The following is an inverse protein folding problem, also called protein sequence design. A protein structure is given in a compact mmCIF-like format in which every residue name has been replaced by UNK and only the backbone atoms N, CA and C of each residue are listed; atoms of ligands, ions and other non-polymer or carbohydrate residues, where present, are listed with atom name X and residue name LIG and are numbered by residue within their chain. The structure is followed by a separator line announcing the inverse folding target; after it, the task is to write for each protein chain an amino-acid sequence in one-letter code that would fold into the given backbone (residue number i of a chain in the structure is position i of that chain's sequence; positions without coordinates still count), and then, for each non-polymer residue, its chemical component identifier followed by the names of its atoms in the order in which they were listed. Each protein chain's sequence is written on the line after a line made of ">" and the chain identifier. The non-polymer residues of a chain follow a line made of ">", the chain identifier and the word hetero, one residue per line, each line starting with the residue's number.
data_IF_347243352702
#
_entry.id   IF_347243352702
#
_cell.length_a   1.000
_cell.length_b   1.000
_cell.length_c   1.000
_cell.angle_alpha   90.00
_cell.angle_beta   90.00
_cell.angle_gamma   90.00
#
_symmetry.space_group_name_H-M   'P 1'
#
loop_
_entity.id
_entity.type
_entity.pdbx_description
1 polymer ?
#
# COMPACT_ATOMS: atom_id res chain seq x y z
N UNK A 1 38.49 25.51 43.73
CA UNK A 1 39.56 26.01 42.33
C UNK A 1 38.44 26.62 40.73
N UNK A 2 38.20 27.75 40.56
CA UNK A 2 37.68 28.39 39.23
C UNK A 2 38.42 28.45 38.28
N UNK A 3 37.76 27.38 37.25
CA UNK A 3 38.25 27.25 35.51
C UNK A 3 37.36 28.26 34.67
N UNK A 4 38.28 29.01 34.09
CA UNK A 4 37.62 30.34 33.32
C UNK A 4 38.26 29.43 31.96
N UNK A 5 37.18 29.40 30.71
CA UNK A 5 37.37 28.61 29.53
C UNK A 5 36.44 29.81 28.43
N UNK A 6 37.87 30.22 27.38
CA UNK A 6 37.36 30.86 26.47
C UNK A 6 37.65 30.30 25.23
N UNK A 7 36.75 29.84 24.20
CA UNK A 7 37.23 29.44 23.22
C UNK A 7 37.83 30.94 22.02
N UNK A 8 38.50 30.59 20.66
CA UNK A 8 39.13 31.81 19.86
C UNK A 8 39.71 31.11 18.61
N UNK A 9 39.18 31.45 17.27
CA UNK A 9 39.76 31.33 16.00
C UNK A 9 41.04 32.00 15.74
N UNK A 10 42.10 31.44 15.56
CA UNK A 10 43.32 32.05 15.16
C UNK A 10 43.45 32.37 13.57
N UNK A 11 43.59 34.36 13.46
CA UNK A 11 43.84 34.93 12.79
C UNK A 11 45.23 34.95 12.73
N UNK A 12 46.28 34.13 12.52
CA UNK A 12 47.07 33.82 12.25
C UNK A 12 47.22 33.67 10.34
N UNK A 13 47.87 33.84 9.41
CA UNK A 13 48.03 33.71 8.40
C UNK A 13 48.73 32.00 8.30
N UNK A 14 49.29 31.92 9.01
CA UNK A 14 50.16 30.31 9.12
C UNK A 14 49.15 29.58 9.82
N UNK A 15 48.23 29.67 10.54
CA UNK A 15 47.28 29.02 11.94
C UNK A 15 45.61 29.25 11.36
N UNK A 16 45.17 29.83 9.92
CA UNK A 16 44.00 30.43 9.69
C UNK A 16 43.37 29.43 9.68
N UNK A 17 41.78 29.25 10.03
CA UNK A 17 40.61 28.68 10.94
C UNK A 17 41.38 27.25 11.66
N UNK A 18 41.91 27.62 12.48
CA UNK A 18 42.21 26.50 13.45
C UNK A 18 41.63 27.37 14.99
N UNK A 19 40.97 26.49 15.92
CA UNK A 19 40.09 26.76 16.61
C UNK A 19 41.05 26.18 18.34
N UNK A 20 40.85 26.81 19.24
CA UNK A 20 41.41 26.89 20.62
C UNK A 20 40.94 27.24 21.26
N UNK A 21 41.24 25.98 22.45
CA UNK A 21 40.53 26.59 23.82
C UNK A 21 41.87 27.19 24.68
N UNK A 22 41.55 28.44 25.34
CA UNK A 22 42.13 28.66 26.40
C UNK A 22 41.64 28.72 27.64
N UNK A 23 42.21 28.33 28.74
CA UNK A 23 41.46 28.48 30.32
C UNK A 23 42.87 28.75 30.88
N UNK A 24 41.66 29.71 32.08
CA UNK A 24 42.65 30.15 33.08
C UNK A 24 42.45 29.36 34.40
N UNK A 25 43.71 28.90 35.20
CA UNK A 25 42.97 27.86 36.25
C UNK A 25 43.79 28.93 37.52
N UNK A 26 42.89 29.18 38.94
CA UNK A 26 43.55 29.94 39.88
C UNK A 26 44.76 28.88 40.51
N UNK A 27 45.68 29.52 40.52
CA UNK A 27 46.51 28.37 41.60
C UNK A 27 46.59 29.00 43.04
N UNK A 28 47.25 28.48 43.91
CA UNK A 28 47.33 28.66 45.47
C UNK A 28 47.91 30.01 45.76
N UNK A 29 47.51 31.38 46.55
CA UNK A 29 47.43 32.39 46.54
C UNK A 29 47.92 32.41 48.15
N UNK A 30 49.01 33.13 48.71
CA UNK A 30 49.34 34.03 49.95
C UNK A 30 48.91 35.35 49.98
N UNK A 31 49.16 35.78 51.40
CA UNK A 31 48.31 37.39 51.66
C UNK A 31 48.85 38.39 50.21
N UNK A 32 50.46 38.03 49.64
CA UNK A 32 50.99 38.60 48.88
C UNK A 32 50.96 38.57 47.55
N UNK A 33 50.75 37.15 47.38
CA UNK A 33 50.61 36.87 45.72
C UNK A 33 49.55 35.82 45.00
N UNK A 34 49.67 35.66 43.98
CA UNK A 34 48.21 35.01 43.27
C UNK A 34 48.77 34.34 42.47
N UNK A 35 48.65 33.41 41.85
CA UNK A 35 49.07 32.52 40.85
C UNK A 35 47.91 32.09 39.87
N UNK A 36 47.94 32.76 38.50
CA UNK A 36 46.86 31.96 37.58
C UNK A 36 48.27 30.85 36.69
N UNK A 37 47.45 29.77 36.34
CA UNK A 37 47.90 28.91 35.01
C UNK A 37 46.82 29.02 34.36
N UNK A 38 47.74 29.59 33.08
CA UNK A 38 47.18 29.84 31.76
C UNK A 38 47.78 28.23 30.74
N UNK A 39 46.94 27.96 30.27
CA UNK A 39 47.10 26.91 29.02
C UNK A 39 46.30 26.82 28.27
N UNK A 40 47.02 26.86 26.62
CA UNK A 40 45.97 26.31 25.42
C UNK A 40 45.92 25.02 24.46
N UNK A 41 44.91 24.70 24.16
CA UNK A 41 44.59 23.66 23.23
C UNK A 41 44.40 23.96 21.90
N UNK A 42 44.06 22.99 21.03
CA UNK A 42 43.67 22.97 19.85
C UNK A 42 42.47 22.50 19.97
N UNK A 43 41.53 22.36 19.40
CA UNK A 43 39.76 22.06 20.12
C UNK A 43 39.82 21.33 17.99
N UNK A 44 39.93 21.82 17.02
CA UNK A 44 40.32 21.31 15.63
C UNK A 44 39.43 20.08 15.14
N UNK A 45 39.96 19.25 16.51
CA UNK A 45 39.79 17.85 16.02
C UNK A 45 38.52 17.92 16.82
N UNK A 46 38.08 18.01 17.64
CA UNK A 46 36.77 18.18 18.32
C UNK A 46 35.75 18.45 17.81
N UNK A 47 36.06 19.75 17.05
CA UNK A 47 34.66 20.20 16.21
C UNK A 47 34.68 19.72 15.41
N UNK A 48 35.28 19.11 14.49
CA UNK A 48 35.61 18.43 12.95
C UNK A 48 34.89 17.17 13.78
N UNK A 49 35.03 16.59 14.26
CA UNK A 49 33.98 15.16 15.28
C UNK A 49 32.65 16.06 15.31
N UNK A 50 32.44 16.78 15.89
CA UNK A 50 31.38 17.16 16.18
C UNK A 50 30.40 17.41 15.34
N UNK A 51 30.83 18.30 14.03
CA UNK A 51 30.00 18.59 12.71
C UNK A 51 29.61 17.28 12.33
N UNK A 52 30.96 16.45 12.25
CA UNK A 52 30.58 15.33 11.64
C UNK A 52 29.51 14.13 12.13
N UNK A 53 29.37 14.00 13.87
CA UNK A 53 27.94 13.43 14.30
C UNK A 53 26.75 14.56 14.32
N UNK A 54 26.88 15.35 13.91
CA UNK A 54 25.63 16.42 14.01
C UNK A 54 25.41 16.56 12.54
N UNK A 55 25.55 15.97 11.35
CA UNK A 55 25.65 15.82 10.53
C UNK A 55 24.77 14.34 10.23
N UNK A 56 25.51 13.51 10.71
CA UNK A 56 25.04 12.31 10.38
C UNK A 56 24.13 12.31 11.34
N UNK A 57 23.65 12.94 12.58
CA UNK A 57 22.25 12.89 13.03
C UNK A 57 21.41 13.18 12.10
N UNK A 58 21.55 14.43 11.89
CA UNK A 58 20.38 14.99 10.83
C UNK A 58 20.35 14.34 9.83
N UNK A 59 21.10 13.46 8.94
CA UNK A 59 20.49 12.33 7.88
C UNK A 59 19.69 11.72 8.11
N UNK A 60 20.69 11.09 9.62
CA UNK A 60 19.81 9.95 9.97
C UNK A 60 18.20 10.17 10.89
N UNK A 61 17.95 11.61 11.04
CA UNK A 61 16.32 12.21 11.37
C UNK A 61 15.90 12.05 10.28
N UNK A 62 16.58 12.79 8.68
CA UNK A 62 15.24 12.99 7.93
C UNK A 62 15.34 11.65 7.11
N UNK A 63 16.32 10.63 7.33
CA UNK A 63 15.68 9.34 6.86
C UNK A 63 14.38 8.60 8.08
N UNK A 64 14.61 9.09 9.08
CA UNK A 64 13.83 8.60 9.76
C UNK A 64 12.26 9.16 10.03
N UNK A 65 11.77 10.32 9.09
CA UNK A 65 11.19 11.21 9.29
C UNK A 65 10.21 10.90 7.57
N UNK A 66 11.28 10.57 6.88
CA UNK A 66 10.52 9.96 5.20
C UNK A 66 10.33 8.70 5.58
N UNK A 67 10.66 8.31 6.06
CA UNK A 67 10.04 6.63 6.46
C UNK A 67 8.40 6.57 7.26
N UNK A 68 9.00 7.51 8.19
CA UNK A 68 7.44 7.77 8.84
C UNK A 68 6.33 8.21 8.02
N UNK A 69 6.39 9.30 7.42
CA UNK A 69 5.72 9.84 6.24
C UNK A 69 5.39 8.70 5.18
N UNK A 70 6.13 7.70 4.84
CA UNK A 70 5.85 7.22 3.66
C UNK A 70 4.74 5.65 4.87
N UNK A 71 5.20 5.46 5.78
CA UNK A 71 4.45 4.30 7.06
C UNK A 71 3.26 4.89 6.70
N UNK A 72 3.31 6.12 7.28
CA UNK A 72 1.40 6.60 7.62
C UNK A 72 1.05 7.29 6.36
N UNK A 73 1.45 6.90 5.30
CA UNK A 73 0.90 7.20 4.00
C UNK A 73 -0.13 6.04 3.53
N UNK A 74 0.55 4.41 3.89
CA UNK A 74 0.74 3.45 3.40
C UNK A 74 -0.50 3.10 4.70
N UNK A 75 -0.30 3.27 5.45
CA UNK A 75 -1.22 3.05 6.97
C UNK A 75 -2.75 3.97 6.64
N UNK A 76 -2.36 4.89 5.90
CA UNK A 76 -4.05 5.59 5.25
C UNK A 76 -4.98 4.44 4.34
N UNK A 77 -4.02 3.80 3.35
CA UNK A 77 -4.74 2.46 2.31
C UNK A 77 -5.57 1.68 3.55
N UNK A 78 -5.43 1.19 4.85
CA UNK A 78 -5.73 0.26 5.68
C UNK A 78 -6.40 0.49 6.03
N UNK A 79 -7.92 -0.04 6.88
CA UNK A 79 -8.10 -0.03 8.67
C UNK A 79 -7.73 -0.55 9.07
N UNK A 80 -7.26 -1.56 8.79
CA UNK A 80 -5.94 -2.29 10.31
C UNK A 80 -5.12 -2.89 10.00
N UNK A 81 -3.83 -2.75 10.50
CA UNK A 81 -2.57 -3.62 10.26
C UNK A 81 -2.34 -3.57 11.89
N UNK A 82 -2.11 -5.40 11.98
CA UNK A 82 -1.30 -5.90 13.00
C UNK A 82 0.14 -6.45 12.74
N UNK A 83 0.81 -7.09 13.77
CA UNK A 83 1.83 -7.93 13.67
C UNK A 83 1.67 -9.11 14.41
N UNK A 84 1.78 -9.88 13.96
CA UNK A 84 1.71 -11.55 14.68
C UNK A 84 2.92 -12.25 14.84
N UNK A 85 3.09 -12.88 15.68
CA UNK A 85 3.93 -13.69 16.19
C UNK A 85 3.14 -15.36 16.17
N UNK A 86 3.57 -15.86 15.01
CA UNK A 86 2.96 -17.35 14.92
C UNK A 86 3.37 -18.23 15.84
N UNK A 87 4.48 -17.97 16.65
CA UNK A 87 4.81 -19.16 17.98
C UNK A 87 4.11 -18.56 19.02
N UNK A 88 4.08 -17.56 19.73
CA UNK A 88 3.77 -17.09 20.33
C UNK A 88 2.46 -16.59 20.60
N UNK A 89 1.51 -17.56 19.64
CA UNK A 89 -0.12 -17.15 18.96
C UNK A 89 0.05 -15.30 19.89
N UNK A 90 0.72 -14.39 19.70
CA UNK A 90 0.00 -13.43 19.82
C UNK A 90 0.65 -11.74 18.91
N UNK A 91 -0.70 -10.82 18.67
CA UNK A 91 -0.72 -10.11 17.95
C UNK A 91 -0.54 -8.59 18.55
N UNK A 92 0.33 -7.77 17.69
CA UNK A 92 0.07 -6.10 18.13
C UNK A 92 -0.33 -5.56 17.21
N UNK A 93 -0.99 -4.37 17.58
CA UNK A 93 -1.71 -3.27 16.80
C UNK A 93 -0.78 -2.44 16.20
N UNK A 94 -0.85 -2.31 15.15
CA UNK A 94 0.64 -1.17 14.70
C UNK A 94 -0.73 -0.06 13.77
N UNK A 95 -2.04 0.00 13.73
CA UNK A 95 -2.66 0.74 12.95
C UNK A 95 -3.98 0.38 12.74
N UNK A 96 -4.95 1.26 13.31
CA UNK A 96 -6.50 0.87 13.56
C UNK A 96 -7.45 2.46 13.24
N UNK A 97 -7.90 2.60 12.28
CA UNK A 97 -8.99 3.19 12.01
C UNK A 97 -10.20 3.17 12.19
N UNK A 98 -10.67 2.27 12.88
CA UNK A 98 -11.99 1.92 13.30
C UNK A 98 -12.14 1.34 14.76
N UNK A 99 -11.34 2.11 15.47
CA UNK A 99 -10.75 1.59 17.38
C UNK A 99 -12.21 2.37 17.82
N UNK A 100 -13.10 3.25 16.91
CA UNK A 100 -14.43 3.87 18.14
C UNK A 100 -15.59 2.57 17.83
N UNK A 101 -15.42 1.77 16.33
CA UNK A 101 -16.98 0.79 16.20
C UNK A 101 -16.06 -0.68 16.63
N UNK A 102 -14.64 -0.97 16.67
CA UNK A 102 -13.98 -2.26 17.15
C UNK A 102 -13.53 -2.23 18.16
N UNK A 103 -14.10 -2.30 19.65
CA UNK A 103 -13.12 -2.92 20.66
C UNK A 103 -12.08 -3.90 20.77
N UNK A 104 -11.35 -3.76 19.51
CA UNK A 104 -10.29 -4.86 19.45
C UNK A 104 -9.17 -4.08 20.72
N UNK A 105 -8.83 -4.91 21.04
CA UNK A 105 -7.68 -5.41 22.46
C UNK A 105 -6.46 -5.02 21.66
N UNK A 106 -5.90 -3.74 21.77
CA UNK A 106 -4.58 -3.81 21.44
C UNK A 106 -3.24 -4.56 21.11
N UNK A 107 -3.11 -5.88 21.95
CA UNK A 107 -2.64 -6.78 21.56
C UNK A 107 -3.24 -7.80 22.28
N UNK A 108 -2.26 -9.16 22.46
CA UNK A 108 -3.04 -10.65 22.83
C UNK A 108 -3.10 -11.77 22.29
N UNK A 109 -3.68 -12.53 23.03
CA UNK A 109 -3.52 -14.03 22.45
C UNK A 109 -4.31 -14.00 21.34
N UNK A 110 -4.06 -14.32 20.06
CA UNK A 110 -4.55 -13.93 18.77
C UNK A 110 -6.02 -15.67 19.11
N UNK A 111 -6.12 -16.49 19.06
CA UNK A 111 -6.81 -17.59 19.01
C UNK A 111 -7.66 -17.44 20.46
N UNK A 112 -7.40 -16.83 21.29
CA UNK A 112 -8.85 -16.50 22.16
C UNK A 112 -9.65 -15.47 21.59
N UNK A 113 -9.69 -14.44 20.97
CA UNK A 113 -10.26 -13.09 20.87
C UNK A 113 -10.90 -13.52 19.46
N UNK A 114 -10.41 -14.14 18.59
CA UNK A 114 -10.93 -13.97 17.46
C UNK A 114 -12.62 -14.37 16.97
N UNK A 115 -12.76 -15.68 17.44
CA UNK A 115 -13.48 -16.18 17.23
C UNK A 115 -15.23 -15.12 17.66
N UNK A 116 -15.25 -14.88 18.97
CA UNK A 116 -16.49 -13.79 18.85
C UNK A 116 -17.04 -13.02 18.59
N UNK A 117 -15.48 -12.20 18.71
CA UNK A 117 -15.69 -11.26 17.54
C UNK A 117 -16.45 -11.06 16.36
N UNK A 118 -15.54 -11.41 15.62
CA UNK A 118 -16.27 -11.06 13.72
C UNK A 118 -17.20 -12.12 14.06
N UNK A 119 -17.74 -12.95 14.63
CA UNK A 119 -19.01 -13.61 13.75
C UNK A 119 -19.95 -12.67 13.70
N UNK A 120 -19.99 -11.72 14.81
CA UNK A 120 -21.12 -10.66 14.82
C UNK A 120 -21.23 -9.52 13.74
N UNK A 121 -19.93 -9.66 12.86
CA UNK A 121 -19.42 -8.19 11.87
C UNK A 121 -19.14 -9.02 10.28
N UNK A 122 -18.94 -10.28 10.66
CA UNK A 122 -18.73 -10.98 9.00
C UNK A 122 -20.12 -11.54 8.83
N UNK A 123 -20.52 -11.58 7.56
CA UNK A 123 -21.56 -11.80 6.64
C UNK A 123 -21.85 -13.62 6.97
N UNK A 124 -22.52 -14.28 7.09
CA UNK A 124 -22.79 -15.67 7.29
C UNK A 124 -22.34 -16.24 6.28
N UNK A 125 -22.56 -15.83 4.97
CA UNK A 125 -21.56 -16.83 3.82
C UNK A 125 -20.47 -17.01 3.92
N UNK A 126 -19.85 -15.89 4.95
CA UNK A 126 -18.17 -15.98 4.98
C UNK A 126 -17.61 -16.62 6.07
N UNK A 127 -18.36 -16.83 7.17
CA UNK A 127 -17.77 -16.75 8.49
C UNK A 127 -16.86 -18.35 8.27
N UNK A 128 -17.18 -19.16 7.61
CA UNK A 128 -16.46 -20.21 7.78
C UNK A 128 -15.06 -20.07 6.91
N UNK A 129 -15.02 -19.94 5.53
CA UNK A 129 -13.95 -19.22 5.02
C UNK A 129 -12.82 -18.53 5.82
N UNK A 130 -13.97 -17.25 6.41
CA UNK A 130 -12.62 -16.48 7.14
C UNK A 130 -11.64 -17.13 8.12
N UNK A 131 -12.39 -17.86 9.42
CA UNK A 131 -11.99 -18.29 10.43
C UNK A 131 -11.41 -19.19 9.70
N UNK A 132 -11.19 -20.55 8.96
CA UNK A 132 -10.09 -21.24 7.95
C UNK A 132 -9.01 -20.66 7.61
N UNK A 133 -9.20 -19.23 6.82
CA UNK A 133 -8.23 -18.45 6.43
C UNK A 133 -7.26 -17.34 7.71
N UNK A 134 -7.87 -17.11 8.60
CA UNK A 134 -7.49 -16.62 9.63
C UNK A 134 -6.76 -17.78 10.69
N UNK A 135 -6.75 -18.62 10.73
CA UNK A 135 -6.47 -20.13 11.31
C UNK A 135 -4.42 -19.80 11.27
N UNK A 136 -4.25 -19.10 12.31
CA UNK A 136 -2.73 -18.41 12.44
C UNK A 136 -1.84 -20.27 12.48
N UNK A 137 -2.43 -21.25 12.70
CA UNK A 137 -1.59 -22.49 13.18
C UNK A 137 -0.97 -23.38 11.35
N UNK A 138 -2.00 -22.74 10.83
CA UNK A 138 -2.05 -23.15 9.25
C UNK A 138 -0.91 -22.27 8.48
N UNK A 139 -0.81 -21.45 9.13
CA UNK A 139 -0.20 -20.09 8.12
C UNK A 139 1.37 -20.55 7.56
N UNK A 140 2.13 -21.37 8.41
CA UNK A 140 3.56 -21.59 8.03
C UNK A 140 3.30 -22.99 6.48
N UNK A 141 2.30 -23.41 6.39
CA UNK A 141 2.17 -24.20 5.47
C UNK A 141 1.50 -23.46 4.39
N UNK A 142 0.62 -22.69 4.52
CA UNK A 142 0.08 -21.59 3.30
C UNK A 142 0.70 -20.96 2.48
N UNK A 143 1.65 -20.39 3.60
CA UNK A 143 3.22 -19.40 3.11
C UNK A 143 4.04 -20.01 2.57
N UNK A 144 4.18 -21.31 2.40
CA UNK A 144 5.94 -21.93 2.46
C UNK A 144 6.11 -21.13 0.85
N UNK A 145 5.55 -21.11 0.06
CA UNK A 145 6.03 -20.45 -1.28
C UNK A 145 5.75 -18.73 -1.89
N UNK A 146 4.89 -18.90 -0.81
CA UNK A 146 3.77 -17.47 -1.14
C UNK A 146 4.12 -16.22 0.16
N UNK A 147 4.80 -15.39 -0.33
CA UNK A 147 5.15 -14.37 0.42
C UNK A 147 3.63 -13.63 0.94
N UNK A 148 2.67 -13.81 0.37
CA UNK A 148 1.93 -12.69 0.75
C UNK A 148 0.30 -13.95 0.54
N UNK A 149 -0.84 -14.52 0.84
CA UNK A 149 -2.01 -14.63 0.81
C UNK A 149 -2.80 -13.69 1.39
N UNK A 150 -3.87 -14.12 0.36
CA UNK A 150 -5.22 -13.40 0.60
C UNK A 150 -6.58 -13.43 0.33
N UNK A 151 -7.35 -13.20 1.27
CA UNK A 151 -8.85 -13.23 1.02
C UNK A 151 -9.83 -12.07 1.13
N UNK A 152 -10.76 -12.34 0.26
CA UNK A 152 -11.97 -11.04 0.30
C UNK A 152 -13.06 -11.56 0.66
N UNK A 153 -13.70 -10.56 2.03
CA UNK A 153 -15.15 -11.27 2.78
C UNK A 153 -16.13 -9.88 2.88
N UNK A 154 -17.26 -10.02 3.15
CA UNK A 154 -18.51 -8.93 3.24
C UNK A 154 -18.65 -9.28 4.88
N UNK A 155 -18.60 -7.96 5.28
CA UNK A 155 -19.48 -7.29 6.41
C UNK A 155 -21.08 -8.10 6.39
N UNK A 156 -21.55 -7.93 7.44
CA UNK A 156 -23.13 -7.55 7.59
C UNK A 156 -23.48 -6.18 7.04
N UNK A 157 -22.87 -5.12 7.42
CA UNK A 157 -23.46 -3.92 6.64
C UNK A 157 -23.37 -3.61 5.17
N UNK A 158 -22.77 -5.06 4.47
CA UNK A 158 -22.62 -4.80 3.37
C UNK A 158 -21.15 -4.46 2.76
N UNK A 159 -20.62 -4.26 3.51
CA UNK A 159 -18.86 -3.50 2.66
C UNK A 159 -18.28 -4.74 2.71
N UNK A 160 -17.31 -4.56 1.26
CA UNK A 160 -16.42 -5.70 1.30
C UNK A 160 -14.93 -5.13 1.48
N UNK A 161 -14.30 -6.06 2.29
CA UNK A 161 -13.11 -6.22 3.06
C UNK A 161 -11.66 -7.30 1.81
N UNK A 162 -10.77 -6.74 2.36
CA UNK A 162 -9.73 -7.57 1.57
C UNK A 162 -8.84 -7.96 2.79
N UNK A 163 -8.69 -9.10 3.43
CA UNK A 163 -7.58 -9.30 4.40
C UNK A 163 -6.13 -9.94 3.61
N UNK A 164 -4.86 -9.92 3.93
CA UNK A 164 -3.82 -10.17 3.68
C UNK A 164 -2.87 -10.61 4.87
N UNK A 165 -2.44 -11.45 4.75
CA UNK A 165 -1.25 -12.29 5.53
C UNK A 165 -0.07 -11.93 4.65
N UNK A 166 0.84 -10.57 4.77
CA UNK A 166 2.09 -10.57 4.55
C UNK A 166 3.49 -11.07 5.06
N UNK A 167 4.27 -12.14 4.90
CA UNK A 167 5.48 -12.51 5.18
C UNK A 167 6.46 -11.38 6.32
N UNK A 168 6.67 -11.31 7.48
CA UNK A 168 7.60 -10.47 7.88
C UNK A 168 9.16 -10.95 8.40
N UNK A 169 8.95 -12.32 8.66
CA UNK A 169 10.18 -13.01 9.05
C UNK A 169 9.98 -14.49 9.05
N UNK A 170 11.25 -15.20 8.75
CA UNK A 170 11.61 -16.64 9.09
C UNK A 170 12.73 -16.97 9.64
N UNK A 171 12.56 -17.96 10.48
CA UNK A 171 13.89 -18.04 11.31
C UNK A 171 15.21 -18.65 10.39
N UNK A 172 16.42 -19.22 11.29
CA UNK A 172 17.14 -19.92 10.61
C UNK A 172 16.80 -21.17 9.69
N UNK A 173 15.81 -21.81 10.17
CA UNK A 173 15.61 -23.02 9.35
C UNK A 173 14.24 -22.76 8.23
N UNK A 174 13.67 -21.21 7.71
CA UNK A 174 13.32 -21.28 7.11
C UNK A 174 11.72 -21.06 7.70
N UNK A 175 11.19 -21.53 8.89
CA UNK A 175 9.88 -21.54 9.11
C UNK A 175 9.58 -20.12 9.27
N UNK A 176 8.38 -20.12 8.55
CA UNK A 176 7.30 -18.66 9.39
C UNK A 176 7.07 -18.18 10.80
N UNK A 177 7.68 -16.92 11.07
CA UNK A 177 7.69 -16.83 12.50
C UNK A 177 6.87 -15.49 12.67
N UNK A 178 6.83 -14.37 11.78
CA UNK A 178 6.49 -13.23 11.79
C UNK A 178 5.60 -13.17 10.91
N UNK A 179 4.09 -12.61 10.18
CA UNK A 179 3.54 -12.01 9.56
C UNK A 179 2.85 -10.93 9.98
N UNK A 180 3.02 -10.02 8.92
CA UNK A 180 1.59 -8.62 9.26
C UNK A 180 -0.01 -9.07 8.60
N UNK A 181 -0.77 -9.03 9.35
CA UNK A 181 -2.17 -8.87 9.03
C UNK A 181 -2.83 -7.94 8.50
N UNK A 182 -3.04 -7.24 6.72
CA UNK A 182 -3.55 -5.89 7.13
C UNK A 182 -4.96 -6.36 6.48
N UNK A 183 -5.98 -5.54 6.85
CA UNK A 183 -7.06 -5.36 5.96
C UNK A 183 -7.29 -3.41 5.77
N UNK A 184 -8.28 -3.84 4.22
CA UNK A 184 -8.83 -2.98 4.04
C UNK A 184 -9.57 -2.90 3.21
N UNK A 185 -10.57 -1.67 2.94
CA UNK A 185 -11.82 -1.63 2.61
C UNK A 185 -11.80 -1.73 0.77
N UNK A 186 -12.68 -2.72 -0.04
CA UNK A 186 -12.40 -2.60 -1.04
C UNK A 186 -13.57 -2.12 -1.81
N UNK A 187 -14.99 -2.36 -1.03
CA UNK A 187 -16.63 -1.54 -1.47
C UNK A 187 -16.42 -0.65 -2.63
N UNK A 188 -15.86 0.45 -2.82
CA UNK A 188 -15.60 1.05 -3.74
C UNK A 188 -14.96 0.28 -5.28
N UNK A 189 -13.92 -0.97 -5.14
CA UNK A 189 -13.52 -1.23 -6.16
C UNK A 189 -14.18 -1.96 -7.03
N UNK A 190 -15.53 -2.88 -5.58
CA UNK A 190 -16.36 -4.16 -6.57
C UNK A 190 -17.86 -3.35 -6.78
N UNK A 191 -18.17 -2.05 -6.23
CA UNK A 191 -18.72 -1.26 -6.79
C UNK A 191 -18.56 -0.57 -8.30
N UNK A 192 -17.49 -0.18 -9.01
CA UNK A 192 -17.23 -0.01 -10.09
C UNK A 192 -16.96 -0.81 -10.74
N UNK A 193 -16.48 -2.63 -10.08
CA UNK A 193 -16.36 -3.37 -11.05
C UNK A 193 -17.84 -4.14 -11.63
N UNK A 194 -18.82 -3.94 -10.48
CA UNK A 194 -20.08 -4.24 -10.90
C UNK A 194 -20.70 -2.97 -12.04
N UNK A 195 -20.40 -2.03 -11.93
CA UNK A 195 -20.80 -1.07 -13.09
C UNK A 195 -20.52 -1.24 -14.17
N UNK A 196 -18.95 -1.56 -14.36
CA UNK A 196 -18.77 -1.64 -15.46
C UNK A 196 -19.00 -3.12 -16.03
N UNK A 197 -19.23 -4.36 -15.30
CA UNK A 197 -19.74 -5.13 -16.25
C UNK A 197 -21.18 -5.04 -16.00
N UNK A 198 -22.00 -4.45 -15.83
CA UNK A 198 -23.15 -3.99 -16.37
C UNK A 198 -23.31 -3.43 -17.70
N UNK A 199 -22.34 -2.41 -17.65
CA UNK A 199 -22.07 -1.27 -19.06
C UNK A 199 -21.60 -2.45 -20.12
N UNK A 200 -20.82 -3.03 -19.77
CA UNK A 200 -20.47 -4.27 -20.91
C UNK A 200 -21.43 -4.76 -21.70
N UNK A 201 -22.48 -5.49 -20.53
CA UNK A 201 -23.69 -6.74 -20.58
C UNK A 201 -24.36 -5.88 -21.68
N UNK A 202 -24.90 -4.34 -21.24
CA UNK A 202 -25.82 -3.83 -21.98
C UNK A 202 -25.13 -2.91 -23.28
N UNK A 203 -23.70 -2.90 -23.41
CA UNK A 203 -23.27 -2.75 -25.09
C UNK A 203 -23.50 -3.82 -25.54
N UNK A 204 -23.37 -5.41 -24.92
CA UNK A 204 -23.22 -6.18 -26.11
C UNK A 204 -24.38 -6.70 -26.55
N UNK A 205 -25.35 -6.39 -25.64
CA UNK A 205 -27.20 -6.56 -25.79
C UNK A 205 -27.52 -5.53 -27.04
N UNK A 206 -27.11 -4.33 -27.05
CA UNK A 206 -27.14 -3.16 -27.96
C UNK A 206 -26.55 -3.79 -29.29
N UNK A 207 -25.31 -4.26 -29.15
CA UNK A 207 -24.83 -4.89 -30.42
C UNK A 207 -25.31 -6.11 -30.87
N UNK A 208 -25.70 -6.64 -30.29
CA UNK A 208 -26.56 -7.82 -30.79
C UNK A 208 -27.70 -7.55 -31.68
N UNK A 209 -28.80 -6.71 -31.17
CA UNK A 209 -30.03 -6.31 -31.61
C UNK A 209 -29.54 -5.11 -33.12
N UNK A 210 -28.79 -4.71 -33.08
CA UNK A 210 -27.95 -3.72 -34.39
C UNK A 210 -27.49 -4.88 -35.43
N UNK A 211 -27.13 -5.90 -34.74
CA UNK A 211 -26.47 -6.50 -35.99
C UNK A 211 -27.72 -7.73 -36.58
N UNK A 212 -28.40 -8.03 -35.33
CA UNK A 212 -29.70 -8.58 -36.10
C UNK A 212 -30.94 -7.43 -36.91
N UNK A 213 -30.56 -6.23 -36.75
CA UNK A 213 -31.26 -5.20 -37.12
C UNK A 213 -31.25 -5.13 -38.54
N UNK A 214 -29.82 -5.20 -38.79
CA UNK A 214 -29.00 -4.79 -39.93
C UNK A 214 -29.12 -6.02 -40.82
N UNK A 215 -28.89 -7.50 -40.06
CA UNK A 215 -29.12 -8.75 -40.99
C UNK A 215 -30.60 -8.87 -41.67
N UNK A 216 -31.63 -8.81 -40.53
CA UNK A 216 -32.88 -8.60 -41.07
C UNK A 216 -33.39 -7.68 -42.23
N UNK A 217 -32.91 -6.25 -41.86
CA UNK A 217 -32.99 -5.37 -43.30
C UNK A 217 -31.62 -5.75 -44.45
N UNK A 218 -31.13 -6.56 -44.41
CA UNK A 218 -30.46 -6.79 -45.62
C UNK A 218 -31.06 -8.02 -46.09
N UNK A 219 -31.72 -8.94 -46.18
CA UNK A 219 -32.67 -9.37 -46.08
C UNK A 219 -33.82 -9.24 -47.04
N UNK A 220 -34.58 -8.54 -45.97
CA UNK A 220 -35.85 -7.73 -46.90
C UNK A 220 -35.30 -6.31 -47.87
N UNK A 221 -34.14 -6.19 -48.02
CA UNK A 221 -33.63 -5.11 -50.04
C UNK A 221 -33.28 -6.60 -50.50
N UNK A 222 -32.40 -7.85 -50.18
CA UNK A 222 -32.03 -8.40 -50.97
C UNK A 222 -33.45 -9.11 -51.88
N UNK A 223 -34.33 -9.49 -51.23
CA UNK A 223 -35.86 -10.06 -51.25
C UNK A 223 -36.32 -9.40 -52.97
N UNK A 224 -36.72 -8.35 -52.86
CA UNK A 224 -37.03 -7.55 -53.54
C UNK A 224 -36.42 -6.78 -54.98
N UNK A 225 -34.50 -6.79 -54.12
CA UNK A 225 -34.07 -6.95 -55.48
C UNK A 225 -33.50 -8.04 -56.40
N UNK A 226 -33.23 -8.89 -55.71
CA UNK A 226 -33.43 -9.93 -56.45
C UNK A 226 -34.66 -10.30 -57.55
N UNK A 227 -35.72 -9.96 -57.27
CA UNK A 227 -37.05 -10.27 -58.16
C UNK A 227 -36.79 -9.23 -59.53
N UNK A 228 -36.31 -7.88 -59.04
CA UNK A 228 -35.89 -7.15 -59.89
C UNK A 228 -35.16 -6.88 -61.24
N UNK A 229 -33.78 -7.86 -60.48
CA UNK A 229 -33.06 -8.57 -61.57
C UNK A 229 -33.52 -9.67 -62.34
N UNK A 230 -34.31 -11.02 -61.40
CA UNK A 230 -34.81 -11.57 -62.13
C UNK A 230 -35.92 -10.96 -63.29
N UNK A 231 -36.10 -10.13 -63.15
CA UNK A 231 -37.37 -9.90 -64.03
C UNK A 231 -36.60 -9.17 -65.21
N UNK A 232 -35.56 -8.67 -64.60
CA UNK A 232 -34.26 -7.67 -65.83
C UNK A 232 -33.65 -8.98 -67.02
N UNK A 233 -33.41 -10.20 -66.23
CA UNK A 233 -33.08 -11.40 -67.23
C UNK A 233 -33.97 -11.67 -67.79
N UNK A 234 -35.35 -11.97 -67.10
CA UNK A 234 -36.15 -12.49 -68.29
C UNK A 234 -36.46 -11.85 -69.38
N UNK A 235 -36.65 -10.37 -69.24
CA UNK A 235 -36.77 -9.54 -70.10
C UNK A 235 -35.63 -9.29 -71.58
N UNK A 236 -34.50 -9.74 -70.79
CA UNK A 236 -33.35 -9.49 -71.82
C UNK A 236 -32.94 -10.99 -72.68
N UNK A 237 -33.45 -12.08 -71.97
CA UNK A 237 -33.55 -13.40 -72.91
C UNK A 237 -34.86 -13.70 -73.60
N UNK A 238 -35.83 -12.66 -73.36
CA UNK A 238 -36.99 -12.84 -74.20
C UNK A 238 -37.59 -11.54 -75.24
N UNK A 239 -36.32 -10.82 -75.97
CA UNK A 239 -36.22 -9.30 -76.63
C UNK A 239 -37.33 -9.26 -77.55
N UNK A 240 -38.11 -10.29 -77.79
CA UNK A 240 -39.08 -10.28 -78.98
C UNK A 240 -40.46 -10.60 -78.82
N UNK A 241 -40.69 -10.95 -77.18
CA UNK A 241 -41.93 -11.57 -77.25
C UNK A 241 -42.34 -10.61 -76.15
N UNK A 242 -43.42 -9.96 -76.65
CA UNK A 242 -44.43 -8.69 -76.38
C UNK A 242 -44.80 -8.85 -74.86
N UNK A 243 -45.44 -10.38 -75.21
CA UNK A 243 -46.23 -10.76 -73.83
C UNK A 243 -45.49 -10.79 -72.47
N UNK A 244 -44.41 -11.66 -72.86
CA UNK A 244 -43.36 -11.89 -71.99
C UNK A 244 -42.84 -10.96 -71.17
N UNK A 245 -42.36 -9.72 -72.17
CA UNK A 245 -42.07 -8.16 -71.50
C UNK A 245 -43.08 -7.43 -70.60
N UNK A 246 -44.56 -7.77 -70.96
CA UNK A 246 -45.45 -7.03 -70.17
C UNK A 246 -45.83 -7.83 -68.55
N UNK A 247 -45.28 -8.64 -68.73
CA UNK A 247 -45.34 -9.66 -67.94
C UNK A 247 -44.30 -9.13 -66.57
N UNK A 248 -43.03 -8.60 -66.64
CA UNK A 248 -41.96 -8.06 -65.88
C UNK A 248 -41.96 -6.90 -65.47
#
# INVERSE_FOLDING_TARGET
>A
TEKITYHYQSVSETEKNKYYEAYAVQGKSDEKTFTIFLGYRSIDSILYKEKATQKRLEKALEEAELRNEIISSIAKTYQYISRIDIQADWFEEISNKDKEQLNFINSGVLSVNNKKVYRQYIAEEYQEAFFKFTDISTLPERMKNEETIAMEYRMKDGNWHKLRFIEKKRDTNGNLTHVLCAIRSISAAKKREASLLYQVAEAKKDAALKSRFLSNMSHDIRTPMNGIIGMIDLANHYPNDLEMQQKC
#
